data_IF_246053394718
#
_entry.id   IF_246053394718
#
_cell.length_a   1.000
_cell.length_b   1.000
_cell.length_c   1.000
_cell.angle_alpha   90.00
_cell.angle_beta   90.00
_cell.angle_gamma   90.00
#
_symmetry.space_group_name_H-M   'P 1'
#
loop_
_entity.id
_entity.type
_entity.pdbx_description
1 polymer ?
#
# COMPACT_ATOMS: atom_id res chain seq x y z
N UNK A 1 -73.13 13.40 -29.79
CA UNK A 1 -71.77 12.87 -29.96
C UNK A 1 -70.53 13.95 -29.99
N UNK A 2 -70.29 15.09 -29.77
CA UNK A 2 -69.18 15.64 -29.90
C UNK A 2 -67.23 15.23 -29.81
N UNK A 3 -67.16 14.65 -30.49
CA UNK A 3 -65.48 14.82 -30.02
C UNK A 3 -64.88 15.91 -30.48
N UNK A 4 -64.59 16.35 -28.85
CA UNK A 4 -63.38 17.46 -29.00
C UNK A 4 -61.87 17.08 -29.62
N UNK A 5 -62.09 17.21 -31.01
CA UNK A 5 -60.43 17.13 -31.21
C UNK A 5 -59.79 18.25 -30.97
N UNK A 6 -58.88 17.64 -29.86
CA UNK A 6 -57.63 17.96 -29.10
C UNK A 6 -56.61 18.57 -29.98
N UNK A 7 -56.39 19.93 -30.26
CA UNK A 7 -55.52 20.51 -31.17
C UNK A 7 -54.12 19.98 -31.06
N UNK A 8 -53.21 19.46 -32.12
CA UNK A 8 -51.97 19.28 -32.21
C UNK A 8 -51.05 20.62 -31.83
N UNK A 9 -51.07 21.87 -32.20
CA UNK A 9 -49.95 22.17 -31.36
C UNK A 9 -50.21 22.64 -29.63
N UNK A 10 -51.31 22.49 -29.10
CA UNK A 10 -51.41 22.19 -27.43
C UNK A 10 -50.34 20.73 -26.97
N UNK A 11 -50.77 19.92 -27.85
CA UNK A 11 -49.84 18.61 -27.72
C UNK A 11 -48.27 18.85 -27.52
N UNK A 12 -47.83 19.50 -28.51
CA UNK A 12 -46.53 19.66 -28.40
C UNK A 12 -45.73 20.80 -27.46
N UNK A 13 -46.56 21.58 -27.19
CA UNK A 13 -46.47 22.89 -26.26
C UNK A 13 -46.25 22.07 -25.01
N UNK A 14 -47.01 21.19 -24.60
CA UNK A 14 -47.11 20.19 -23.34
C UNK A 14 -46.25 19.44 -22.99
N UNK A 15 -45.89 18.72 -24.57
CA UNK A 15 -44.36 18.07 -24.49
C UNK A 15 -43.54 18.43 -24.66
N UNK A 16 -43.08 19.68 -25.06
CA UNK A 16 -41.89 20.64 -24.84
C UNK A 16 -41.87 21.00 -23.13
N UNK A 17 -42.56 21.33 -22.47
CA UNK A 17 -42.53 21.56 -20.87
C UNK A 17 -42.29 20.73 -20.69
N UNK A 18 -42.73 19.81 -20.55
CA UNK A 18 -42.79 18.26 -20.13
C UNK A 18 -41.28 18.07 -20.02
N UNK A 19 -40.53 17.55 -21.01
CA UNK A 19 -39.02 17.71 -21.67
C UNK A 19 -38.17 18.67 -21.46
N UNK A 20 -38.13 20.04 -21.07
CA UNK A 20 -37.92 21.33 -20.06
C UNK A 20 -37.76 20.66 -18.50
N UNK A 21 -38.55 20.27 -18.17
CA UNK A 21 -39.00 20.21 -16.97
C UNK A 21 -38.05 18.55 -16.22
N UNK A 22 -38.19 17.81 -17.40
CA UNK A 22 -37.48 16.62 -16.90
C UNK A 22 -35.79 16.97 -17.33
N UNK A 23 -35.42 17.76 -18.45
CA UNK A 23 -33.63 17.89 -18.46
C UNK A 23 -33.66 18.68 -17.16
N UNK A 24 -34.32 19.61 -16.51
CA UNK A 24 -33.84 20.42 -15.55
C UNK A 24 -33.77 19.33 -14.31
N UNK A 25 -34.74 18.45 -14.15
CA UNK A 25 -34.57 17.51 -13.03
C UNK A 25 -33.82 16.73 -13.07
N UNK A 26 -33.05 16.31 -14.03
CA UNK A 26 -31.32 15.32 -14.25
C UNK A 26 -30.60 16.41 -13.92
N UNK A 27 -30.67 17.82 -14.66
CA UNK A 27 -29.09 18.24 -14.61
C UNK A 27 -29.02 18.33 -12.56
N UNK A 28 -30.31 19.17 -11.57
CA UNK A 28 -30.22 19.03 -10.81
C UNK A 28 -29.70 17.82 -9.81
N UNK A 29 -30.17 17.06 -10.45
CA UNK A 29 -29.89 15.15 -9.76
C UNK A 29 -28.14 15.13 -10.27
N UNK A 30 -27.76 15.77 -11.36
CA UNK A 30 -26.15 15.64 -11.64
C UNK A 30 -25.41 16.30 -11.21
N UNK A 31 -26.01 17.31 -10.65
CA UNK A 31 -25.36 18.21 -9.90
C UNK A 31 -24.97 17.80 -8.18
N UNK A 32 -26.02 17.61 -7.74
CA UNK A 32 -26.14 17.26 -6.42
C UNK A 32 -25.45 15.72 -6.24
N UNK A 33 -25.46 14.73 -7.18
CA UNK A 33 -24.28 13.68 -6.86
C UNK A 33 -22.89 14.30 -7.41
N UNK A 34 -22.32 15.51 -8.23
CA UNK A 34 -21.29 16.28 -8.08
C UNK A 34 -20.62 16.16 -6.94
N UNK A 35 -21.23 17.34 -6.50
CA UNK A 35 -21.28 17.56 -4.74
C UNK A 35 -21.04 16.77 -3.91
N UNK A 36 -21.67 15.97 -3.89
CA UNK A 36 -21.47 14.66 -2.63
C UNK A 36 -20.57 13.67 -3.30
N UNK A 37 -20.22 13.54 -4.17
CA UNK A 37 -18.41 12.89 -4.85
C UNK A 37 -17.43 13.67 -4.50
N UNK A 38 -17.62 15.19 -4.63
CA UNK A 38 -16.49 15.88 -4.35
C UNK A 38 -16.18 16.13 -3.31
N UNK A 39 -16.87 15.77 -2.00
CA UNK A 39 -17.03 16.20 -0.49
C UNK A 39 -16.55 14.89 -0.17
N UNK A 40 -16.90 13.73 -0.73
CA UNK A 40 -16.04 12.49 -0.19
C UNK A 40 -14.88 11.97 -0.72
N UNK A 41 -14.73 12.47 -2.01
CA UNK A 41 -13.10 12.72 -2.58
C UNK A 41 -12.06 13.63 -1.59
N UNK A 42 -12.78 14.83 -1.54
CA UNK A 42 -11.96 15.65 -0.76
C UNK A 42 -11.81 15.40 1.00
N UNK A 43 -12.78 14.87 1.87
CA UNK A 43 -12.91 14.24 2.87
C UNK A 43 -11.58 12.57 2.81
N UNK A 44 -11.69 12.19 2.05
CA UNK A 44 -10.50 10.87 1.37
C UNK A 44 -9.05 11.54 1.56
N UNK A 45 -8.87 12.46 0.77
CA UNK A 45 -7.59 12.98 0.54
C UNK A 45 -7.42 13.33 1.72
N UNK A 46 -8.36 14.63 2.76
CA UNK A 46 -7.70 15.10 3.76
C UNK A 46 -8.01 14.20 4.95
N UNK A 47 -8.14 13.16 5.13
CA UNK A 47 -7.96 12.35 5.99
C UNK A 47 -6.65 11.24 5.60
N UNK A 48 -6.50 10.92 4.40
CA UNK A 48 -5.10 10.61 4.12
C UNK A 48 -4.01 11.69 4.25
N UNK A 49 -3.97 12.75 3.92
CA UNK A 49 -2.57 13.77 4.16
C UNK A 49 -2.99 13.76 5.39
N UNK A 50 -3.80 13.86 6.54
CA UNK A 50 -3.40 14.13 7.85
C UNK A 50 -2.43 12.99 8.43
N UNK A 51 -3.05 11.41 7.75
CA UNK A 51 -2.35 10.50 8.51
C UNK A 51 -1.14 10.14 8.26
N UNK A 52 -0.91 11.06 6.57
CA UNK A 52 0.52 11.19 6.23
C UNK A 52 1.40 12.07 7.24
N UNK A 53 0.89 13.03 7.25
CA UNK A 53 1.41 14.31 8.13
C UNK A 53 1.77 13.76 9.67
N UNK A 54 1.19 13.51 10.07
CA UNK A 54 1.50 13.01 11.76
C UNK A 54 2.55 11.94 11.62
N UNK A 55 1.95 10.41 10.41
CA UNK A 55 3.02 9.80 10.34
C UNK A 55 4.57 10.09 10.42
N UNK A 56 4.48 10.88 9.39
CA UNK A 56 5.75 11.94 8.72
C UNK A 56 6.44 12.67 10.34
N UNK A 57 5.60 13.72 11.22
CA UNK A 57 6.51 14.12 12.41
C UNK A 57 6.76 12.62 13.59
N UNK A 58 5.91 12.00 13.41
CA UNK A 58 6.46 10.86 14.32
C UNK A 58 8.20 10.12 13.56
N UNK A 59 7.67 10.28 12.60
CA UNK A 59 8.89 9.87 11.72
C UNK A 59 10.09 10.08 12.09
N UNK A 60 10.02 11.91 11.47
CA UNK A 60 11.17 12.42 11.91
C UNK A 60 11.39 12.77 13.44
N UNK A 61 10.55 12.46 14.29
CA UNK A 61 11.17 12.45 15.59
C UNK A 61 11.82 10.96 16.26
N UNK A 62 11.29 10.21 15.06
CA UNK A 62 12.69 8.92 15.79
C UNK A 62 13.52 8.75 14.73
N UNK A 63 14.01 9.84 14.24
CA UNK A 63 15.35 9.63 13.04
C UNK A 63 16.18 8.72 13.63
N UNK A 64 16.09 7.72 13.29
CA UNK A 64 16.97 6.63 12.67
C UNK A 64 18.20 5.89 14.24
N UNK A 65 17.91 6.61 15.09
CA UNK A 65 18.35 6.27 16.27
C UNK A 65 17.62 5.18 17.20
N UNK A 66 17.88 3.84 16.93
CA UNK A 66 17.67 3.11 17.98
C UNK A 66 18.07 3.69 19.70
N UNK A 67 16.56 3.67 20.42
CA UNK A 67 17.36 3.93 21.59
C UNK A 67 17.71 3.37 22.28
N UNK A 68 18.42 3.72 23.48
CA UNK A 68 19.26 2.58 24.48
C UNK A 68 18.67 1.33 24.76
N UNK A 69 19.17 0.12 25.43
CA UNK A 69 18.56 -1.05 26.00
C UNK A 69 17.38 -0.69 27.10
N UNK A 70 18.34 0.46 28.12
CA UNK A 70 17.53 0.92 29.03
C UNK A 70 15.91 1.54 29.14
N UNK A 71 16.36 2.19 27.55
CA UNK A 71 15.19 2.95 27.43
C UNK A 71 14.08 2.04 26.41
N UNK A 72 14.52 0.99 26.34
CA UNK A 72 13.47 0.27 25.58
C UNK A 72 12.89 -0.99 26.65
N UNK A 73 13.81 -0.86 27.31
CA UNK A 73 12.95 -2.08 28.21
C UNK A 73 12.26 -0.85 29.25
N UNK A 74 11.89 0.24 29.11
CA UNK A 74 11.25 0.95 29.44
C UNK A 74 9.85 1.64 28.87
N UNK A 75 9.81 0.88 27.70
CA UNK A 75 8.96 1.21 26.94
C UNK A 75 7.52 -0.03 27.16
N UNK A 76 6.15 0.42 26.86
CA UNK A 76 5.44 -0.67 26.53
C UNK A 76 5.34 -1.47 25.01
N UNK A 77 4.68 -2.58 25.13
CA UNK A 77 4.52 -3.10 24.30
C UNK A 77 3.69 -2.16 23.18
N UNK A 78 2.72 -1.82 22.85
CA UNK A 78 2.55 -0.39 21.92
C UNK A 78 3.58 0.17 21.61
N UNK A 79 4.33 0.85 22.47
CA UNK A 79 5.25 2.20 21.92
C UNK A 79 6.82 1.48 21.57
N UNK A 80 6.61 -0.28 21.74
CA UNK A 80 7.66 -1.14 21.00
C UNK A 80 7.47 -0.99 19.52
N UNK A 81 6.48 -1.11 19.10
CA UNK A 81 5.14 -1.48 17.74
C UNK A 81 5.70 -0.31 17.69
N UNK A 82 5.08 1.02 17.80
CA UNK A 82 5.17 1.76 17.10
C UNK A 82 6.59 2.64 17.13
N UNK A 83 7.50 2.19 17.24
CA UNK A 83 8.81 2.29 17.48
C UNK A 83 9.46 1.64 16.33
N UNK A 84 8.99 0.22 16.22
CA UNK A 84 9.27 -0.99 15.23
C UNK A 84 8.81 -0.38 13.81
N UNK A 85 7.69 -0.23 13.94
CA UNK A 85 6.91 0.33 12.70
C UNK A 85 7.87 1.38 12.56
N UNK A 86 7.75 2.49 13.14
CA UNK A 86 8.59 3.46 12.27
C UNK A 86 10.00 3.53 11.58
N UNK A 87 10.32 2.91 12.48
CA UNK A 87 11.78 2.59 12.39
C UNK A 87 12.28 1.80 10.88
N UNK A 88 11.17 0.32 11.01
CA UNK A 88 11.32 -0.29 9.52
C UNK A 88 10.84 0.77 8.56
N UNK A 89 10.38 1.44 8.37
CA UNK A 89 9.44 2.44 7.32
C UNK A 89 10.13 3.46 7.55
N UNK A 90 11.14 4.05 7.84
CA UNK A 90 11.85 4.98 7.58
C UNK A 90 12.89 4.37 6.84
N UNK A 91 13.02 5.56 5.70
CA UNK A 91 14.58 5.53 4.92
C UNK A 91 16.05 5.81 6.00
N UNK A 92 16.50 4.53 5.86
CA UNK A 92 17.65 4.89 7.00
C UNK A 92 19.01 5.11 6.71
N UNK A 93 18.73 4.64 5.21
CA UNK A 93 20.19 4.99 4.18
C UNK A 93 19.61 5.21 2.91
N UNK A 94 19.93 6.45 2.31
CA UNK A 94 20.02 6.54 0.63
C UNK A 94 20.75 5.52 0.35
N UNK A 95 20.30 4.56 -0.61
CA UNK A 95 20.99 3.74 -1.35
C UNK A 95 20.52 3.95 -3.16
N UNK A 96 21.69 3.81 -3.50
CA UNK A 96 22.08 3.98 -4.66
C UNK A 96 21.98 3.44 -6.00
N UNK A 97 22.00 2.26 -5.57
CA UNK A 97 21.83 0.93 -6.23
C UNK A 97 21.37 0.04 -5.86
N UNK A 98 19.86 0.22 -6.22
CA UNK A 98 18.98 -0.98 -6.17
C UNK A 98 18.94 -2.02 -7.16
N UNK A 99 18.36 -3.47 -6.73
CA UNK A 99 18.42 -4.30 -7.12
C UNK A 99 17.36 -5.23 -7.13
N UNK A 100 16.79 -5.98 -8.32
CA UNK A 100 15.18 -6.78 -8.35
C UNK A 100 15.75 -7.95 -7.79
N UNK A 101 15.76 -8.41 -6.82
CA UNK A 101 16.06 -9.97 -6.81
C UNK A 101 14.66 -11.01 -6.53
N UNK A 102 15.05 -11.98 -7.57
CA UNK A 102 13.51 -12.54 -7.57
C UNK A 102 12.18 -12.42 -8.77
N UNK A 103 11.38 -12.63 -8.46
CA UNK A 103 10.37 -12.10 -9.50
C UNK A 103 10.10 -10.86 -9.42
N UNK A 104 9.55 -10.02 -10.30
CA UNK A 104 8.67 -8.91 -10.94
C UNK A 104 7.68 -8.66 -9.80
N UNK A 105 7.02 -9.64 -9.60
CA UNK A 105 5.56 -9.49 -8.69
C UNK A 105 5.85 -9.80 -7.16
N UNK A 106 4.98 -10.35 -6.57
CA UNK A 106 5.29 -10.65 -5.01
C UNK A 106 6.04 -11.99 -5.49
N UNK A 107 6.90 -12.16 -4.20
CA UNK A 107 7.78 -13.15 -4.47
C UNK A 107 9.16 -12.55 -4.98
N UNK A 108 9.38 -11.67 -5.28
CA UNK A 108 11.35 -10.56 -5.43
C UNK A 108 11.22 -9.36 -4.54
N UNK A 109 11.90 -8.73 -3.74
CA UNK A 109 12.61 -7.48 -3.41
C UNK A 109 13.53 -6.81 -3.55
N UNK A 110 13.24 -5.20 -3.45
CA UNK A 110 14.65 -4.82 -3.50
C UNK A 110 15.73 -4.41 -2.73
N UNK A 111 16.62 -4.81 -3.61
CA UNK A 111 18.13 -4.91 -2.35
C UNK A 111 19.17 -3.79 -2.72
N UNK A 112 19.26 -3.05 -1.49
CA UNK A 112 20.48 -1.77 -1.40
C UNK A 112 21.70 -3.04 -2.19
N UNK A 113 22.63 -2.42 -2.84
CA UNK A 113 23.47 -3.39 -3.43
C UNK A 113 25.03 -2.33 -3.33
N UNK A 114 24.49 -0.57 -2.92
CA UNK A 114 25.92 -0.56 -2.68
C UNK A 114 27.03 -0.60 -1.85
N UNK A 115 28.45 -0.11 -1.73
CA UNK A 115 29.20 -0.75 -1.82
C UNK A 115 29.82 -1.61 -0.35
N UNK A 116 28.99 -0.31 0.85
CA UNK A 116 28.72 -0.18 1.90
C UNK A 116 27.46 -1.45 2.30
N UNK A 117 26.61 -1.74 1.90
CA UNK A 117 25.62 -2.78 2.29
C UNK A 117 25.32 -4.22 1.12
N UNK A 118 26.28 -4.22 0.28
CA UNK A 118 26.42 -5.18 -0.96
C UNK A 118 26.42 -6.55 -0.17
N UNK A 119 25.78 -7.54 -0.24
CA UNK A 119 25.71 -8.30 0.41
C UNK A 119 26.83 -9.43 0.11
N UNK A 120 27.34 -10.11 0.87
CA UNK A 120 29.21 -10.80 0.40
C UNK A 120 29.49 -11.71 0.82
N UNK A 121 29.78 -13.22 0.32
CA UNK A 121 30.35 -14.19 1.34
C UNK A 121 31.53 -13.96 2.51
N UNK A 122 31.33 -14.19 3.56
CA UNK A 122 30.16 -15.55 4.02
C UNK A 122 29.12 -14.19 4.80
N UNK A 123 27.88 -14.76 3.85
CA UNK A 123 26.50 -13.85 4.75
C UNK A 123 25.32 -14.70 4.75
N UNK A 124 24.32 -14.28 5.60
CA UNK A 124 23.23 -14.77 6.11
C UNK A 124 22.30 -14.06 5.80
N UNK A 125 21.03 -14.98 5.03
CA UNK A 125 19.99 -14.17 4.65
C UNK A 125 18.97 -14.78 5.33
N UNK A 126 18.02 -14.52 6.32
CA UNK A 126 16.62 -14.86 6.95
C UNK A 126 15.65 -14.55 6.31
N UNK A 127 14.56 -15.14 5.89
CA UNK A 127 13.78 -14.53 5.03
C UNK A 127 12.50 -15.57 5.56
N UNK A 128 10.98 -14.19 6.03
CA UNK A 128 10.28 -14.85 6.87
C UNK A 128 9.01 -14.68 6.20
N UNK A 129 7.63 -15.52 6.31
CA UNK A 129 6.71 -15.25 5.39
C UNK A 129 6.59 -15.81 3.98
N UNK A 130 7.56 -16.73 3.61
CA UNK A 130 7.97 -16.81 2.19
C UNK A 130 6.00 -17.34 1.29
N UNK A 131 5.51 -17.51 1.65
CA UNK A 131 4.12 -17.74 1.13
C UNK A 131 4.36 -19.01 0.24
N UNK A 132 5.18 -19.93 0.06
CA UNK A 132 5.61 -20.74 -0.97
C UNK A 132 5.93 -20.04 -2.43
N UNK A 133 6.35 -19.17 -2.01
CA UNK A 133 7.36 -18.20 -2.76
C UNK A 133 8.92 -18.52 -2.67
N UNK A 134 10.31 -19.01 -3.05
CA UNK A 134 11.36 -18.94 -2.95
C UNK A 134 12.14 -18.18 -3.86
N UNK A 135 11.36 -17.75 -4.69
CA UNK A 135 12.40 -16.60 -5.70
C UNK A 135 13.30 -15.69 -5.22
N UNK A 136 12.85 -14.98 -4.38
CA UNK A 136 13.40 -14.42 -3.54
C UNK A 136 14.93 -14.88 -2.69
N UNK A 137 14.46 -16.12 -2.50
CA UNK A 137 16.10 -17.05 -1.63
C UNK A 137 16.45 -17.75 -2.74
N UNK A 138 16.18 -18.15 -3.34
CA UNK A 138 17.14 -18.96 -4.12
C UNK A 138 17.91 -18.22 -5.20
N UNK A 139 17.56 -16.60 -5.34
CA UNK A 139 18.34 -15.73 -6.26
C UNK A 139 18.82 -14.89 -5.66
N UNK A 140 18.99 -14.93 -4.11
CA UNK A 140 19.56 -14.30 -2.90
C UNK A 140 20.93 -15.36 -3.16
N UNK A 141 20.35 -16.45 -2.96
CA UNK A 141 21.83 -17.50 -2.80
C UNK A 141 22.54 -17.60 -3.83
N UNK A 142 21.84 -17.67 -5.03
CA UNK A 142 22.51 -17.45 -6.32
C UNK A 142 23.41 -16.21 -6.73
N UNK A 143 22.99 -15.00 -6.09
CA UNK A 143 23.12 -13.66 -7.01
C UNK A 143 24.31 -13.23 -5.90
N UNK A 144 24.18 -13.50 -4.41
CA UNK A 144 24.94 -13.10 -3.91
C UNK A 144 26.24 -14.10 -3.14
N UNK A 145 25.97 -15.62 -3.44
CA UNK A 145 26.64 -16.68 -2.56
C UNK A 145 26.27 -16.52 -1.04
N UNK A 146 24.94 -16.08 -0.39
CA UNK A 146 24.72 -15.98 0.87
C UNK A 146 24.29 -17.49 0.89
N UNK A 147 24.47 -17.79 2.24
CA UNK A 147 23.40 -18.86 3.21
C UNK A 147 22.09 -18.19 3.25
N UNK A 148 21.47 -18.79 2.82
CA UNK A 148 19.54 -18.44 2.93
C UNK A 148 18.96 -19.31 3.89
N UNK A 149 18.47 -18.84 5.12
CA UNK A 149 17.32 -19.36 6.26
C UNK A 149 16.17 -19.39 5.43
N UNK A 150 14.96 -19.58 5.10
CA UNK A 150 13.73 -19.30 4.83
C UNK A 150 12.49 -20.22 5.93
N UNK A 151 11.59 -19.10 6.17
CA UNK A 151 10.67 -19.46 7.61
C UNK A 151 9.25 -19.25 6.72
N UNK A 152 8.52 -19.93 7.19
CA UNK A 152 7.01 -19.54 6.58
C UNK A 152 6.06 -20.09 8.24
N UNK A 153 5.35 -19.22 9.01
CA UNK A 153 4.51 -19.71 9.99
C UNK A 153 3.70 -20.61 9.76
N UNK A 154 3.01 -20.54 8.77
CA UNK A 154 1.73 -21.20 8.15
C UNK A 154 1.64 -22.60 8.31
N UNK A 155 3.56 -23.13 8.08
CA UNK A 155 3.75 -24.60 8.54
C UNK A 155 3.81 -25.14 10.10
N UNK A 156 2.69 -25.15 9.93
CA UNK A 156 2.60 -25.96 11.83
C UNK A 156 3.02 -27.01 11.47
N UNK A 157 4.57 -26.95 11.11
CA UNK A 157 5.69 -28.30 11.14
C UNK A 157 6.86 -28.03 10.66
N UNK A 158 8.21 -27.50 11.22
CA UNK A 158 9.22 -26.71 11.25
C UNK A 158 9.94 -28.58 10.74
N UNK A 159 9.91 -29.03 9.53
CA UNK A 159 10.92 -29.99 8.74
C UNK A 159 12.11 -29.35 8.57
N UNK A 160 12.89 -29.58 9.72
CA UNK A 160 14.51 -28.95 9.30
C UNK A 160 14.89 -28.97 7.70
N UNK A 161 14.71 -28.72 7.00
CA UNK A 161 15.50 -28.65 5.27
C UNK A 161 17.05 -28.75 5.46
N UNK A 162 17.72 -29.42 6.15
CA UNK A 162 19.05 -29.71 5.63
C UNK A 162 19.31 -29.26 4.20
N UNK A 163 20.12 -27.87 3.88
CA UNK A 163 20.77 -27.93 3.27
C UNK A 163 20.93 -28.57 1.66
N UNK A 164 19.94 -26.73 1.17
CA UNK A 164 20.19 -27.57 -0.28
C UNK A 164 21.60 -26.98 -1.23
N UNK A 165 22.32 -27.27 -1.26
CA UNK A 165 23.60 -27.44 -1.82
C UNK A 165 23.99 -28.16 -2.89
N UNK A 166 23.53 -27.67 -3.81
CA UNK A 166 24.11 -27.89 -5.22
C UNK A 166 24.97 -27.08 -5.37
#
# INVERSE_FOLDING_TARGET
>A
MLHTAWNPSKRCILAFGLFALSLVGIFLSLTETRDKITRMVSHKEHTTIEYVDRSYEIMDKMTGKIPSDAELKNLTESQLDDLYWSYINTVQVLCRRIVRVGKIEDGGKEVCTDEAFHPRPPCLVYSFGINFQWDFDEDAARMFGCKVFSFDPRWVCMKNYETFTR
#
